data_IF_581444306132
#
_entry.id   IF_581444306132
#
_cell.length_a   1.000
_cell.length_b   1.000
_cell.length_c   1.000
_cell.angle_alpha   90.00
_cell.angle_beta   90.00
_cell.angle_gamma   90.00
#
_symmetry.space_group_name_H-M   'P 1'
#
loop_
_entity.id
_entity.type
_entity.pdbx_description
1 polymer ?
#
# COMPACT_ATOMS: atom_id res chain seq x y z
N UNK A 1 -6.81 19.35 1.30
CA UNK A 1 -7.85 18.39 1.35
C UNK A 1 -7.26 16.98 0.86
N UNK A 2 -7.42 15.57 1.38
CA UNK A 2 -7.23 14.65 1.58
C UNK A 2 -7.86 14.00 -0.03
N UNK A 3 -7.29 13.13 -0.63
CA UNK A 3 -7.76 12.32 -1.70
C UNK A 3 -7.80 11.01 -1.98
N UNK A 4 -9.08 10.32 -2.29
CA UNK A 4 -8.66 8.62 -2.57
C UNK A 4 -8.70 8.63 -4.28
N UNK A 5 -7.69 7.63 -4.51
CA UNK A 5 -7.80 6.87 -5.50
C UNK A 5 -7.70 5.84 -5.55
N UNK A 6 -8.71 4.84 -6.36
CA UNK A 6 -8.77 3.35 -7.04
C UNK A 6 -8.85 3.13 -7.70
N UNK A 7 -7.62 2.75 -8.22
CA UNK A 7 -6.94 1.63 -9.23
C UNK A 7 -7.65 0.12 -9.19
N UNK A 8 -8.39 -0.01 -10.24
CA UNK A 8 -9.13 -1.10 -10.45
C UNK A 8 -8.83 -1.51 -11.76
N UNK A 9 -8.68 -3.17 -12.20
CA UNK A 9 -8.56 -3.65 -13.33
C UNK A 9 -8.59 -5.35 -13.35
N UNK A 10 -8.23 -5.60 -14.50
CA UNK A 10 -7.68 -7.29 -14.32
C UNK A 10 -6.46 -7.41 -13.89
N UNK A 11 -5.78 -8.56 -13.45
CA UNK A 11 -4.48 -9.30 -13.34
C UNK A 11 -3.58 -9.11 -14.56
N UNK A 12 -2.62 -8.02 -14.22
CA UNK A 12 -1.15 -7.93 -15.73
C UNK A 12 -1.61 -6.62 -16.44
N UNK A 13 -2.61 -5.82 -16.03
CA UNK A 13 -2.96 -4.37 -16.09
C UNK A 13 -1.93 -3.11 -15.65
N UNK A 14 -0.87 -4.02 -14.95
CA UNK A 14 0.24 -2.65 -14.34
C UNK A 14 -0.24 -1.96 -13.16
N UNK A 15 -1.08 -2.43 -12.39
CA UNK A 15 -1.92 -1.62 -11.06
C UNK A 15 -0.40 -1.68 -10.08
N UNK A 16 0.18 -2.60 -9.75
CA UNK A 16 1.32 -2.70 -8.99
C UNK A 16 2.04 -1.83 -9.39
N UNK A 17 2.36 -1.98 -10.86
CA UNK A 17 3.38 -0.83 -11.56
C UNK A 17 3.01 0.96 -11.06
N UNK A 18 2.03 1.05 -10.99
CA UNK A 18 1.44 1.97 -10.99
C UNK A 18 1.47 2.66 -9.62
N UNK A 19 1.55 1.75 -8.77
CA UNK A 19 1.50 2.06 -7.39
C UNK A 19 3.36 2.58 -6.79
N UNK A 20 3.76 1.67 -7.59
CA UNK A 20 5.42 1.56 -7.22
C UNK A 20 5.57 2.88 -7.51
N UNK A 21 5.38 3.71 -9.01
CA UNK A 21 5.97 4.67 -9.11
C UNK A 21 5.03 5.68 -8.67
N UNK A 22 4.01 5.90 -7.94
CA UNK A 22 3.45 6.74 -7.23
C UNK A 22 4.30 6.85 -6.09
N UNK A 23 4.58 5.69 -5.53
CA UNK A 23 5.31 5.58 -4.08
C UNK A 23 6.56 6.23 -4.25
N UNK A 24 7.36 6.02 -5.76
CA UNK A 24 9.06 6.60 -6.11
C UNK A 24 8.88 8.28 -5.96
N UNK A 25 7.84 8.51 -6.92
CA UNK A 25 7.07 9.79 -6.89
C UNK A 25 7.36 10.65 -5.68
N UNK A 26 6.46 10.30 -4.96
CA UNK A 26 6.36 10.91 -3.56
C UNK A 26 7.81 10.91 -2.74
N UNK A 27 8.48 9.09 -2.58
CA UNK A 27 10.03 9.56 -2.30
C UNK A 27 11.16 10.53 -2.89
N UNK A 28 11.00 10.48 -4.42
CA UNK A 28 11.66 11.64 -4.34
C UNK A 28 11.89 13.06 -4.54
N UNK A 29 10.53 13.78 -3.91
CA UNK A 29 10.36 14.74 -3.19
C UNK A 29 9.82 14.43 -2.02
N UNK A 30 11.21 13.71 -0.99
CA UNK A 30 11.70 13.72 0.58
C UNK A 30 10.04 13.36 1.23
N UNK A 31 8.97 12.87 0.40
CA UNK A 31 7.69 12.89 1.08
C UNK A 31 7.41 11.49 1.22
N UNK A 32 7.73 11.21 2.49
CA UNK A 32 7.10 9.56 3.20
C UNK A 32 6.11 9.14 2.79
N UNK A 33 6.16 7.98 2.11
CA UNK A 33 4.74 6.92 1.89
C UNK A 33 5.03 5.99 2.58
N UNK A 34 3.69 5.10 3.35
CA UNK A 34 3.27 3.71 3.96
C UNK A 34 2.56 3.05 2.86
N UNK A 35 3.71 1.95 2.58
CA UNK A 35 3.15 0.36 1.79
C UNK A 35 2.37 -0.18 2.44
N UNK A 36 0.96 -0.64 1.76
CA UNK A 36 0.19 -2.09 2.35
C UNK A 36 0.44 -3.41 1.36
N UNK A 37 -0.03 -4.28 1.91
CA UNK A 37 -0.04 -5.16 0.67
C UNK A 37 -0.91 -6.87 1.52
N UNK A 38 -1.72 -7.21 1.21
CA UNK A 38 -2.22 -8.83 1.78
C UNK A 38 -1.58 -9.74 1.81
N UNK A 39 -1.66 -10.14 3.52
CA UNK A 39 -0.45 -11.02 4.63
C UNK A 39 -0.51 -12.67 3.40
N UNK A 40 -1.97 -12.68 2.77
CA UNK A 40 -2.35 -13.89 1.73
C UNK A 40 -1.49 -13.88 0.51
N UNK A 41 -0.82 -12.72 0.28
CA UNK A 41 -0.19 -12.72 -1.11
C UNK A 41 1.05 -12.74 -1.00
N UNK A 42 1.72 -14.11 -1.60
CA UNK A 42 2.84 -14.43 -1.13
C UNK A 42 3.67 -14.81 -2.88
N UNK A 43 3.12 -13.84 -3.63
CA UNK A 43 3.50 -14.50 -5.28
C UNK A 43 4.77 -14.29 -5.70
N UNK A 44 5.29 -13.27 -4.38
CA UNK A 44 6.73 -12.42 -4.97
C UNK A 44 7.88 -12.32 -3.87
N UNK A 45 7.25 -13.14 -2.51
CA UNK A 45 7.67 -12.89 -1.36
C UNK A 45 7.07 -12.33 -0.24
N UNK A 46 6.88 -12.56 1.26
CA UNK A 46 5.92 -12.28 2.35
C UNK A 46 6.35 -9.93 2.56
N UNK A 47 5.76 -9.44 2.62
CA UNK A 47 6.11 -8.09 3.14
C UNK A 47 6.47 -7.33 1.82
N UNK A 48 6.40 -7.48 0.29
CA UNK A 48 6.49 -6.59 -0.69
C UNK A 48 5.70 -6.54 -2.09
N UNK A 49 5.65 -5.63 -2.13
CA UNK A 49 4.82 -5.14 -3.52
C UNK A 49 5.85 -5.35 -4.77
N UNK A 50 5.49 -6.07 -5.62
CA UNK A 50 6.21 -6.57 -6.59
C UNK A 50 5.66 -6.83 -8.20
N UNK A 51 6.24 -5.70 -9.03
CA UNK A 51 5.39 -5.54 -10.33
C UNK A 51 5.72 -6.98 -11.26
N UNK A 52 4.89 -6.84 -12.11
CA UNK A 52 5.39 -7.72 -13.38
C UNK A 52 7.01 -7.57 -14.38
N UNK A 53 7.11 -5.85 -14.01
CA UNK A 53 8.19 -5.51 -14.85
C UNK A 53 9.56 -5.88 -13.73
N UNK A 54 9.44 -6.36 -12.73
CA UNK A 54 11.11 -6.36 -11.47
C UNK A 54 11.00 -5.52 -11.15
N UNK A 55 10.14 -4.34 -10.74
CA UNK A 55 10.45 -3.62 -9.92
C UNK A 55 9.45 -3.35 -8.49
N UNK A 56 9.67 -3.43 -7.46
CA UNK A 56 9.21 -3.82 -6.28
C UNK A 56 10.17 -3.00 -5.33
N UNK A 57 8.99 -2.81 -3.65
CA UNK A 57 9.05 -1.90 -2.70
C UNK A 57 8.52 -2.81 -1.28
N UNK A 58 9.45 -2.81 -0.42
CA UNK A 58 8.91 -3.58 1.22
C UNK A 58 7.32 -2.89 1.08
N UNK A 59 6.74 -3.60 1.73
CA UNK A 59 5.70 -3.16 2.30
C UNK A 59 4.95 -3.70 3.57
N UNK A 60 4.20 -3.16 4.20
CA UNK A 60 4.02 -3.95 5.34
C UNK A 60 2.53 -4.88 4.37
N UNK A 61 2.52 -5.94 5.65
CA UNK A 61 1.28 -6.95 5.81
C UNK A 61 -0.02 -6.61 6.30
N UNK A 62 -1.33 -6.49 5.45
CA UNK A 62 -2.12 -6.45 6.56
C UNK A 62 -3.02 -7.80 6.43
N UNK A 63 -3.52 -8.58 7.70
CA UNK A 63 -4.64 -9.57 7.88
C UNK A 63 -6.13 -9.20 7.65
N UNK A 64 -6.98 -9.86 7.86
CA UNK A 64 -8.27 -9.40 8.04
C UNK A 64 -8.43 -9.13 10.04
N UNK A 65 -7.75 -9.21 10.23
CA UNK A 65 -7.49 -8.78 12.27
C UNK A 65 -6.48 -7.92 12.06
N UNK A 66 -5.99 -7.15 11.28
CA UNK A 66 -4.98 -5.84 11.06
C UNK A 66 -6.15 -4.51 11.45
N UNK A 67 -5.55 -3.82 13.09
CA UNK A 67 -6.36 -2.36 12.53
C UNK A 67 -5.40 -1.17 12.32
N UNK A 68 -5.49 -0.75 10.86
CA UNK A 68 -4.94 -0.40 9.86
C UNK A 68 -4.90 1.15 10.40
N UNK A 69 -5.80 2.07 10.89
CA UNK A 69 -6.18 3.04 11.68
C UNK A 69 -4.92 3.45 13.06
N UNK A 70 -4.73 2.67 13.72
CA UNK A 70 -3.61 2.07 15.25
C UNK A 70 -2.75 2.19 14.49
N UNK A 71 -1.63 1.47 13.35
CA UNK A 71 -0.85 1.13 12.92
C UNK A 71 -0.34 2.28 12.20
N UNK A 72 -1.40 2.87 11.30
CA UNK A 72 -0.99 3.98 10.51
C UNK A 72 -0.74 5.26 11.43
N UNK A 73 -1.45 5.54 12.49
CA UNK A 73 -1.30 6.57 13.53
C UNK A 73 0.11 6.44 14.02
N UNK A 74 0.70 5.30 14.37
CA UNK A 74 1.84 4.39 15.49
C UNK A 74 2.50 5.39 14.22
N UNK A 75 2.81 5.19 13.15
CA UNK A 75 3.75 5.37 12.10
C UNK A 75 3.83 7.31 12.29
N UNK A 76 2.98 8.06 12.06
CA UNK A 76 2.55 9.21 11.77
C UNK A 76 3.11 9.63 13.00
N UNK A 77 3.37 9.16 14.23
CA UNK A 77 4.34 9.72 15.17
C UNK A 77 5.39 9.58 15.03
N UNK A 78 5.90 8.80 14.33
CA UNK A 78 7.66 8.86 14.34
C UNK A 78 7.92 9.63 12.80
N UNK A 79 7.08 10.01 12.23
CA UNK A 79 7.25 10.69 10.71
C UNK A 79 6.31 10.84 10.28
N UNK A 80 6.08 12.05 9.35
CA UNK A 80 5.27 12.63 8.68
C UNK A 80 4.68 11.93 7.53
N UNK A 81 3.59 11.36 7.71
CA UNK A 81 2.98 10.30 6.28
C UNK A 81 2.15 11.39 5.63
N UNK A 82 2.66 11.30 4.42
CA UNK A 82 2.01 11.99 2.88
C UNK A 82 1.15 11.22 1.97
N UNK A 83 1.34 9.93 2.24
CA UNK A 83 0.57 9.23 1.42
C UNK A 83 0.16 7.46 1.71
N UNK A 84 -0.76 6.81 2.09
CA UNK A 84 -1.23 5.92 2.45
C UNK A 84 -0.97 4.86 0.72
N UNK A 85 -0.47 4.03 0.86
CA UNK A 85 -0.40 3.44 -0.60
C UNK A 85 -0.98 1.75 0.01
N UNK A 86 -1.84 1.53 -1.09
CA UNK A 86 -2.35 -0.23 -0.67
C UNK A 86 -2.56 -1.36 -2.05
N UNK A 87 -1.76 -2.07 -1.79
CA UNK A 87 -1.68 -3.15 -2.80
C UNK A 87 -2.68 -4.67 -2.73
N UNK A 88 -3.54 -5.17 -3.64
CA UNK A 88 -4.48 -6.33 -3.06
C UNK A 88 -5.70 -5.82 -2.74
N UNK A 89 -5.83 -4.44 -2.64
CA UNK A 89 -7.55 -3.90 -1.91
C UNK A 89 -8.46 -4.97 -1.50
N UNK A 90 -9.07 -5.33 -2.67
CA UNK A 90 -9.55 -6.57 -3.02
C UNK A 90 -9.78 -7.43 -1.32
N UNK A 91 -8.68 -8.08 -0.62
CA UNK A 91 -8.80 -8.26 0.43
C UNK A 91 -8.89 -7.62 1.87
N UNK A 92 -9.15 -6.74 1.90
CA UNK A 92 -9.54 -5.33 2.70
C UNK A 92 -11.00 -5.71 3.12
N UNK A 93 -11.44 -5.98 4.66
CA UNK A 93 -12.30 -5.75 4.96
C UNK A 93 -13.58 -4.26 4.89
N UNK A 94 -14.40 -4.08 4.71
CA UNK A 94 -15.16 -2.65 4.99
C UNK A 94 -14.44 -2.11 5.98
N UNK A 95 -14.63 -2.67 7.16
CA UNK A 95 -13.95 -1.98 8.26
C UNK A 95 -12.55 -1.24 8.00
N UNK A 96 -11.87 -2.03 7.50
CA UNK A 96 -10.18 -1.52 6.95
C UNK A 96 -10.28 -0.57 6.28
N UNK A 97 -11.38 -0.52 5.18
CA UNK A 97 -11.59 0.43 3.99
C UNK A 97 -12.33 1.71 5.06
N UNK A 98 -12.66 1.68 5.81
CA UNK A 98 -13.00 2.96 7.10
C UNK A 98 -11.56 3.51 7.56
N UNK A 99 -11.18 2.80 7.84
CA UNK A 99 -9.92 3.38 8.74
C UNK A 99 -8.74 3.58 7.95
N UNK A 100 -8.74 3.65 6.42
CA UNK A 100 -7.70 4.42 5.38
C UNK A 100 -8.35 5.92 5.68
#
# INVERSE_FOLDING_TARGET
MAKLYFYYSTMNAGKSTTLLQSAYNYQERHMNSLIYTAAIDDRFGKGKVTSRIGISQDALLFTRESDLWSEIRQYGEQQKLHCILVDEAQFLTKQQVYQL
#
